data_IF_205249336084
#
_entry.id   IF_205249336084
#
_cell.length_a   1.000
_cell.length_b   1.000
_cell.length_c   1.000
_cell.angle_alpha   90.00
_cell.angle_beta   90.00
_cell.angle_gamma   90.00
#
_symmetry.space_group_name_H-M   'P 1'
#
loop_
_entity.id
_entity.type
_entity.pdbx_description
1 polymer ?
#
# COMPACT_ATOMS: atom_id res chain seq x y z
N UNK A 1 21.34 -3.45 -4.47
CA UNK A 1 19.82 -3.47 -4.64
C UNK A 1 19.28 -2.47 -3.40
N UNK A 2 18.73 -1.75 -3.37
CA UNK A 2 17.97 -0.68 -2.55
C UNK A 2 17.09 -1.71 -1.73
N UNK A 3 17.35 -1.64 -0.25
CA UNK A 3 15.95 -2.05 0.66
C UNK A 3 15.03 -1.43 0.32
N UNK A 4 14.12 -2.70 -0.07
CA UNK A 4 12.23 -1.64 0.13
C UNK A 4 12.29 -1.36 1.03
N UNK A 5 11.18 0.03 0.99
CA UNK A 5 11.13 0.44 1.71
C UNK A 5 9.55 -0.20 2.85
N UNK A 6 9.01 -1.21 1.98
CA UNK A 6 7.61 -1.83 2.25
C UNK A 6 8.46 -3.09 2.54
N UNK A 7 7.98 -3.77 3.80
CA UNK A 7 7.81 -5.38 3.95
C UNK A 7 6.49 -5.79 3.08
N UNK A 8 7.63 -7.02 2.72
CA UNK A 8 6.35 -8.15 2.08
C UNK A 8 4.75 -8.44 2.86
N UNK A 9 5.05 -8.30 3.97
CA UNK A 9 3.83 -8.36 4.80
C UNK A 9 2.86 -6.89 4.88
N UNK A 10 3.41 -5.85 4.56
CA UNK A 10 3.06 -4.93 4.60
C UNK A 10 2.16 -4.70 3.15
N UNK A 11 2.94 -5.03 2.01
CA UNK A 11 2.06 -4.69 0.72
C UNK A 11 1.02 -6.07 0.84
N UNK A 12 1.52 -7.22 1.01
CA UNK A 12 -0.33 -8.21 1.48
C UNK A 12 -0.99 -7.57 1.88
N UNK A 13 -0.79 -7.07 3.19
CA UNK A 13 -2.00 -6.01 4.28
C UNK A 13 -2.34 -4.95 3.53
N UNK A 14 -1.86 -4.24 2.81
CA UNK A 14 -2.32 -3.62 1.60
C UNK A 14 -3.28 -3.27 0.77
N UNK A 15 -2.85 -4.59 0.10
CA UNK A 15 -3.97 -5.44 -1.07
C UNK A 15 -5.11 -5.87 -0.74
N UNK A 16 -5.10 -6.44 1.11
CA UNK A 16 -6.89 -6.84 1.54
C UNK A 16 -7.15 -5.71 1.93
N UNK A 17 -6.55 -4.62 2.04
CA UNK A 17 -7.71 -3.99 2.84
C UNK A 17 -8.49 -3.60 1.59
N UNK A 18 -7.68 -3.47 0.58
CA UNK A 18 -8.58 -2.79 -0.81
C UNK A 18 -9.49 -3.91 -1.33
N UNK A 19 -8.90 -5.06 -0.95
CA UNK A 19 -9.96 -5.69 -2.07
C UNK A 19 -11.10 -6.30 -0.50
N UNK A 20 -11.05 -5.93 0.52
CA UNK A 20 -11.73 -5.42 1.78
C UNK A 20 -12.98 -3.90 1.70
N UNK A 21 -12.55 -3.90 0.49
CA UNK A 21 -13.85 -2.71 -0.09
C UNK A 21 -12.86 -1.26 0.46
N UNK A 22 -11.51 -0.49 0.96
CA UNK A 22 -11.26 0.12 1.52
C UNK A 22 -10.68 1.31 -0.02
N UNK A 23 -10.70 2.42 0.38
CA UNK A 23 -10.34 2.98 -1.44
C UNK A 23 -8.91 3.05 -1.13
N UNK A 24 -8.31 3.26 -2.65
CA UNK A 24 -7.06 2.74 -3.01
C UNK A 24 -6.75 4.69 -2.38
N UNK A 25 -7.06 5.51 -2.43
CA UNK A 25 -6.76 7.16 -2.40
C UNK A 25 -6.09 6.84 -0.54
N UNK A 26 -7.14 6.35 0.45
CA UNK A 26 -6.89 7.00 1.75
C UNK A 26 -5.94 5.61 1.93
N UNK A 27 -5.62 4.55 1.65
CA UNK A 27 -4.79 3.84 1.67
C UNK A 27 -3.35 4.65 0.84
N UNK A 28 -3.19 5.00 0.26
CA UNK A 28 -1.87 5.62 -0.67
C UNK A 28 -1.62 6.93 -0.03
N UNK A 29 -2.66 7.79 1.37
CA UNK A 29 -2.16 8.85 1.86
C UNK A 29 -1.69 8.47 3.05
N UNK A 30 -2.36 7.62 4.14
CA UNK A 30 -1.85 6.75 5.03
C UNK A 30 -0.57 6.01 4.97
N UNK A 31 -0.24 5.12 3.60
CA UNK A 31 1.30 4.99 3.42
C UNK A 31 2.17 5.95 3.03
N UNK A 32 1.92 7.18 2.74
CA UNK A 32 2.82 8.47 1.92
C UNK A 32 3.17 8.02 0.61
N UNK A 33 2.43 7.99 -0.12
CA UNK A 33 2.85 7.02 -1.67
C UNK A 33 1.58 7.83 -2.75
N UNK A 34 2.16 8.09 -3.51
CA UNK A 34 1.21 8.30 -4.77
C UNK A 34 0.02 6.75 -5.15
N UNK A 35 -0.69 7.57 -5.43
CA UNK A 35 -1.68 6.44 -6.35
C UNK A 35 -0.74 5.66 -7.47
N UNK A 36 0.30 6.34 -8.31
CA UNK A 36 0.87 5.71 -9.32
C UNK A 36 1.82 4.96 -8.58
N UNK A 37 2.16 4.92 -7.08
CA UNK A 37 3.11 3.95 -6.98
C UNK A 37 2.20 2.39 -6.03
N UNK A 38 1.16 2.54 -5.88
CA UNK A 38 0.24 1.39 -5.55
C UNK A 38 -0.16 1.08 -6.70
#
# INVERSE_FOLDING_TARGET
MRKSKFTDSQIVATLKQVEGGRQVKDVCRELGISDATY
#
